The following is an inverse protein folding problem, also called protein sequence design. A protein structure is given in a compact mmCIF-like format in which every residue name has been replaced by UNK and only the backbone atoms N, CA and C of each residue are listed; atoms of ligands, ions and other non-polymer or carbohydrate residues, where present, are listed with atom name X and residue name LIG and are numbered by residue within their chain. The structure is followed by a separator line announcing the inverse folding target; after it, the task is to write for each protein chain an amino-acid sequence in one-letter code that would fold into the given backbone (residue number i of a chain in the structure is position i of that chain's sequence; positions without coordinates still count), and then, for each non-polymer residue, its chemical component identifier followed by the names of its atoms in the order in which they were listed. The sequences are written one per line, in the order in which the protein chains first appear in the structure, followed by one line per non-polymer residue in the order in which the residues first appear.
data_IF_040231839825
#
_entry.id   IF_040231839825
#
_cell.length_a   1.000
_cell.length_b   1.000
_cell.length_c   1.000
_cell.angle_alpha   90.00
_cell.angle_beta   90.00
_cell.angle_gamma   90.00
#
_symmetry.space_group_name_H-M   'P 1'
#
loop_
_entity.id
_entity.type
_entity.pdbx_description
1 polymer ?
#
# COMPACT_ATOMS: atom_id res chain seq x y z
N UNK A 1 -28.58 -18.27 1.63
CA UNK A 1 -27.08 -18.00 2.10
C UNK A 1 -25.95 -18.42 1.28
N UNK A 2 -24.61 -17.26 1.69
CA UNK A 2 -24.17 -17.06 1.10
C UNK A 2 -22.52 -18.01 1.30
N UNK A 3 -21.86 -18.28 0.17
CA UNK A 3 -20.91 -19.52 0.65
C UNK A 3 -19.86 -18.24 0.85
N UNK A 4 -18.72 -18.70 2.02
CA UNK A 4 -17.53 -18.41 2.08
C UNK A 4 -16.83 -18.26 1.11
N UNK A 5 -16.78 -18.49 0.19
CA UNK A 5 -15.99 -18.19 -1.41
C UNK A 5 -16.86 -17.29 -2.65
N UNK A 6 -17.79 -16.89 -1.85
CA UNK A 6 -18.56 -15.41 -2.06
C UNK A 6 -17.70 -14.08 -1.76
N UNK A 7 -16.77 -14.62 -0.60
CA UNK A 7 -16.09 -13.23 -0.18
C UNK A 7 -15.04 -12.56 -1.62
N UNK A 8 -15.45 -11.64 -1.55
CA UNK A 8 -14.21 -11.28 -3.10
C UNK A 8 -13.63 -9.27 -2.13
N UNK A 9 -12.36 -10.06 -2.60
CA UNK A 9 -11.54 -8.64 -2.24
C UNK A 9 -10.44 -7.98 -3.08
N UNK A 10 -10.58 -6.25 -2.97
CA UNK A 10 -10.08 -5.94 -3.23
C UNK A 10 -9.10 -5.53 -2.64
N UNK A 11 -7.66 -4.92 -2.98
CA UNK A 11 -6.37 -5.03 -1.90
C UNK A 11 -5.95 -3.43 -2.65
N UNK A 12 -5.92 -2.49 -2.21
CA UNK A 12 -4.98 -0.86 -2.32
C UNK A 12 -3.78 -1.01 -1.81
N UNK A 13 -2.64 -1.56 -2.38
CA UNK A 13 -1.21 -0.63 -1.70
C UNK A 13 -0.59 0.69 -1.47
N UNK A 14 -0.67 1.27 -0.85
CA UNK A 14 0.28 3.13 -0.94
C UNK A 14 1.77 2.46 -0.92
N UNK A 15 2.15 1.75 -1.83
CA UNK A 15 3.46 1.22 -1.44
C UNK A 15 4.91 1.79 -1.09
N UNK A 16 4.76 3.41 -1.37
CA UNK A 16 6.19 4.39 -1.28
C UNK A 16 5.73 4.70 0.44
N UNK A 17 4.57 4.76 0.77
CA UNK A 17 4.04 5.19 1.75
C UNK A 17 4.61 4.23 2.79
N UNK A 18 4.22 2.72 2.76
CA UNK A 18 4.44 1.79 3.28
C UNK A 18 6.02 1.39 3.01
N UNK A 19 6.75 1.85 2.03
CA UNK A 19 8.30 1.86 2.43
C UNK A 19 9.05 2.47 2.99
N UNK A 20 8.45 3.86 2.66
CA UNK A 20 8.84 5.56 3.81
C UNK A 20 8.70 4.79 5.43
N UNK A 21 7.54 4.28 5.49
CA UNK A 21 6.71 4.98 7.04
C UNK A 21 7.95 3.61 7.61
N UNK A 22 7.90 2.22 6.97
CA UNK A 22 8.77 1.24 7.64
C UNK A 22 10.09 2.01 7.94
N UNK A 23 10.58 2.39 6.66
CA UNK A 23 12.31 2.73 6.78
C UNK A 23 12.52 3.52 7.92
N UNK A 24 11.49 4.78 8.10
CA UNK A 24 11.53 5.78 9.30
C UNK A 24 11.64 4.96 10.89
N UNK A 25 10.04 3.70 10.68
CA UNK A 25 10.45 3.33 12.01
C UNK A 25 11.52 1.82 12.25
N UNK A 26 12.51 1.39 11.56
CA UNK A 26 13.77 0.83 11.21
C UNK A 26 14.66 1.66 12.12
N UNK A 27 14.73 2.97 10.94
CA UNK A 27 16.10 3.33 11.46
C UNK A 27 16.00 4.76 12.07
N UNK A 28 14.55 5.37 12.75
CA UNK A 28 14.57 6.85 13.06
C UNK A 28 13.56 7.40 12.29
N UNK A 29 12.94 8.33 12.68
CA UNK A 29 12.18 9.66 12.54
C UNK A 29 12.78 10.20 11.63
N UNK A 30 12.28 10.18 10.15
CA UNK A 30 12.87 11.14 9.06
C UNK A 30 13.42 10.64 8.03
N UNK A 31 14.09 9.18 8.92
CA UNK A 31 15.63 8.35 8.59
C UNK A 31 15.40 8.28 6.67
N UNK A 32 14.64 7.80 6.35
CA UNK A 32 14.25 8.23 4.47
C UNK A 32 14.70 9.00 4.37
N UNK A 33 14.13 10.60 4.57
CA UNK A 33 14.16 11.58 4.20
C UNK A 33 15.98 11.90 3.87
N UNK A 34 16.70 11.39 4.84
CA UNK A 34 17.75 11.76 5.21
C UNK A 34 18.62 11.17 4.31
N UNK A 35 18.41 9.88 4.22
CA UNK A 35 19.31 8.84 3.39
C UNK A 35 18.84 8.97 2.00
N UNK A 36 17.49 9.55 1.18
CA UNK A 36 17.02 9.44 0.47
C UNK A 36 18.10 9.33 -0.97
N UNK A 37 19.09 10.43 -0.82
CA UNK A 37 19.61 11.27 -2.19
C UNK A 37 20.87 9.56 -2.36
N UNK A 38 21.24 9.10 -1.27
CA UNK A 38 22.04 8.13 -1.46
C UNK A 38 21.65 6.99 -1.69
N UNK A 39 19.97 6.45 -1.38
CA UNK A 39 19.80 5.34 -1.99
C UNK A 39 19.26 5.42 -3.82
N UNK A 40 19.05 7.18 -3.87
CA UNK A 40 18.82 7.05 -5.03
C UNK A 40 19.94 7.14 -6.04
N UNK A 41 21.27 7.41 -5.33
CA UNK A 41 22.79 7.64 -6.27
C UNK A 41 23.16 6.58 -6.60
N UNK A 42 23.02 6.06 -4.87
CA UNK A 42 24.42 4.54 -4.56
C UNK A 42 23.70 3.67 -4.12
N UNK A 43 22.72 3.00 -4.77
CA UNK A 43 21.64 1.93 -3.93
C UNK A 43 22.41 0.94 -3.99
N UNK A 44 23.62 0.40 -4.46
CA UNK A 44 24.66 -0.44 -4.39
C UNK A 44 25.68 -0.67 -3.45
N UNK A 45 25.97 0.49 -2.76
CA UNK A 45 26.50 0.79 -2.03
C UNK A 45 26.45 -0.02 -0.64
N UNK A 46 27.30 -0.82 0.06
CA UNK A 46 27.19 -1.57 1.06
C UNK A 46 26.88 -1.31 2.48
N UNK A 47 26.87 -0.18 3.10
CA UNK A 47 25.68 0.26 4.12
C UNK A 47 24.45 0.90 3.50
N UNK A 48 24.44 1.66 2.39
CA UNK A 48 22.98 1.67 2.11
C UNK A 48 22.42 0.33 1.69
N UNK A 49 22.79 -0.39 1.14
CA UNK A 49 22.14 -2.14 0.68
C UNK A 49 21.78 -3.01 2.27
N UNK A 50 22.80 -2.65 3.11
CA UNK A 50 22.53 -2.93 4.48
C UNK A 50 20.95 -2.11 5.40
N UNK A 51 20.87 -0.94 5.22
CA UNK A 51 19.53 -0.10 5.69
C UNK A 51 18.67 -0.57 4.96
N UNK A 52 18.75 -0.79 3.78
CA UNK A 52 16.88 -0.86 2.74
C UNK A 52 17.26 -2.51 3.25
N UNK A 53 18.30 -3.57 3.48
CA UNK A 53 17.51 -4.84 3.88
C UNK A 53 17.08 -4.63 5.52
N UNK A 54 17.28 -4.35 5.87
CA UNK A 54 17.30 -4.18 7.24
C UNK A 54 15.62 -3.48 7.42
N UNK A 55 15.44 -2.90 6.61
CA UNK A 55 13.86 -2.26 6.26
C UNK A 55 13.39 -2.90 5.59
N UNK A 56 13.42 -4.32 5.12
CA UNK A 56 12.72 -5.06 3.95
C UNK A 56 10.65 -5.70 4.65
N UNK A 57 9.96 -5.00 4.06
CA UNK A 57 8.80 -5.03 4.19
C UNK A 57 8.38 -6.76 3.57
N UNK A 58 7.74 -7.33 4.38
CA UNK A 58 7.25 -8.68 4.16
C UNK A 58 5.98 -8.77 3.71
N UNK A 59 6.31 -8.68 1.99
CA UNK A 59 4.97 -8.35 0.88
C UNK A 59 4.09 -9.76 1.27
N UNK A 60 4.83 -10.82 0.96
CA UNK A 60 3.54 -12.08 1.51
C UNK A 60 3.31 -11.63 2.51
N UNK A 61 3.33 -11.71 3.60
CA UNK A 61 2.55 -12.16 4.49
C UNK A 61 1.04 -10.77 4.77
N UNK A 62 1.69 -9.48 4.14
CA UNK A 62 0.51 -8.02 4.01
C UNK A 62 -0.54 -9.09 3.11
N UNK A 63 0.18 -9.68 1.65
CA UNK A 63 -0.64 -10.16 0.92
C UNK A 63 -1.83 -11.14 1.64
N UNK A 64 -0.93 -12.52 2.39
CA UNK A 64 -1.95 -12.95 2.80
C UNK A 64 -2.99 -13.09 3.25
N UNK A 65 -2.50 -12.33 4.48
CA UNK A 65 -3.34 -11.04 5.30
C UNK A 65 -4.94 -10.88 4.20
N UNK A 66 -4.89 -10.27 3.79
CA UNK A 66 -5.51 -9.87 2.95
C UNK A 66 -6.52 -10.90 2.13
N UNK A 67 -5.88 -11.86 1.88
CA UNK A 67 -6.82 -13.19 1.41
C UNK A 67 -7.20 -14.76 2.43
N UNK A 68 -6.53 -14.10 3.38
CA UNK A 68 -7.68 -14.37 4.70
C UNK A 68 -9.26 -14.14 4.57
N UNK A 69 -9.38 -13.18 3.56
CA UNK A 69 -11.57 -12.28 4.28
C UNK A 69 -11.54 -13.06 3.03
N UNK A 70 -11.20 -13.66 1.73
CA UNK A 70 -11.66 -13.88 1.06
C UNK A 70 -10.96 -14.57 -0.37
N UNK A 71 -11.29 -14.63 -1.57
CA UNK A 71 -10.51 -14.34 -2.93
C UNK A 71 -10.16 -13.45 -3.22
N UNK A 72 -8.87 -13.21 -3.54
CA UNK A 72 -8.24 -11.76 -3.95
C UNK A 72 -8.58 -11.85 -5.82
N UNK A 73 -9.43 -10.47 -5.60
CA UNK A 73 -9.50 -10.32 -7.41
C UNK A 73 -9.16 -9.23 -7.94
N UNK A 74 -8.40 -8.44 -7.23
CA UNK A 74 -7.71 -7.32 -7.34
C UNK A 74 -6.78 -7.37 -6.48
N UNK A 75 -5.63 -6.66 -6.98
CA UNK A 75 -4.26 -6.64 -6.05
C UNK A 75 -3.93 -5.20 -7.08
N UNK A 76 -3.64 -4.05 -6.47
CA UNK A 76 -2.86 -3.00 -6.80
C UNK A 76 -1.85 -2.51 -5.81
N UNK A 77 -0.90 -2.32 -6.43
CA UNK A 77 0.41 -1.23 -5.50
C UNK A 77 0.90 0.01 -6.29
N UNK A 78 0.92 1.00 -5.54
CA UNK A 78 0.71 2.35 -6.32
C UNK A 78 2.50 2.67 -5.54
N UNK A 79 2.77 2.91 -6.62
CA UNK A 79 4.76 3.90 -6.41
C UNK A 79 5.35 3.97 -7.59
N UNK A 80 6.51 4.73 -6.95
CA UNK A 80 7.29 5.16 -8.18
C UNK A 80 8.21 4.00 -8.16
N UNK A 81 8.06 3.37 -9.32
CA UNK A 81 8.81 1.72 -9.51
C UNK A 81 9.75 1.80 -9.87
N UNK A 82 10.58 2.79 -10.05
CA UNK A 82 11.70 2.91 -10.61
C UNK A 82 12.54 3.80 -9.65
N UNK A 83 12.30 3.77 -8.71
CA UNK A 83 13.35 4.15 -7.36
C UNK A 83 13.55 3.28 -6.68
N UNK A 84 14.50 3.03 -6.73
CA UNK A 84 15.59 1.68 -5.69
C UNK A 84 14.84 1.32 -4.62
N UNK A 85 14.22 1.77 -3.70
CA UNK A 85 13.71 1.64 -2.46
C UNK A 85 12.73 0.63 -3.04
N UNK A 86 12.17 1.17 -3.69
CA UNK A 86 10.42 -0.07 -4.34
C UNK A 86 11.00 -0.63 -5.52
N UNK A 87 11.98 -0.83 -6.31
CA UNK A 87 12.22 -1.21 -7.33
C UNK A 87 12.52 -2.42 -7.35
N UNK A 88 13.13 -3.25 -5.89
CA UNK A 88 13.62 -4.14 -5.44
C UNK A 88 12.31 -5.17 -4.69
N UNK A 89 11.04 -4.90 -4.79
CA UNK A 89 9.75 -5.19 -4.97
C UNK A 89 9.16 -6.20 -5.70
N UNK A 90 9.59 -5.53 -6.89
CA UNK A 90 8.87 -5.89 -8.04
C UNK A 90 8.99 -7.08 -8.53
N UNK A 91 9.55 -7.80 -8.59
CA UNK A 91 9.35 -9.53 -9.15
C UNK A 91 8.87 -9.86 -7.70
N UNK A 92 8.95 -9.41 -6.25
CA UNK A 92 8.00 -10.73 -5.50
C UNK A 92 6.33 -10.71 -5.70
N UNK A 93 6.04 -9.17 -5.75
CA UNK A 93 4.98 -8.44 -6.15
C UNK A 93 4.33 -9.57 -7.48
N UNK A 94 5.02 -9.36 -8.55
CA UNK A 94 4.69 -9.72 -9.68
C UNK A 94 4.47 -10.99 -9.35
N UNK A 95 4.91 -12.09 -8.91
CA UNK A 95 5.08 -13.48 -8.45
C UNK A 95 3.61 -13.58 -7.59
N UNK A 96 2.93 -12.70 -6.93
CA UNK A 96 2.05 -12.47 -6.24
C UNK A 96 0.88 -12.11 -7.02
N UNK A 97 0.79 -11.90 -8.47
CA UNK A 97 0.38 -11.38 -8.94
C UNK A 97 -0.87 -10.19 -8.87
N UNK A 98 0.24 -9.29 -8.07
CA UNK A 98 0.35 -7.86 -7.80
C UNK A 98 0.27 -7.14 -9.18
N UNK A 99 -0.66 -6.07 -9.51
CA UNK A 99 -0.39 -4.95 -10.56
C UNK A 99 0.17 -4.12 -9.87
N UNK A 100 0.99 -3.66 -10.76
CA UNK A 100 2.12 -2.59 -10.48
C UNK A 100 1.53 -1.13 -11.54
N UNK A 101 1.12 -0.17 -10.56
CA UNK A 101 0.55 1.16 -11.38
C UNK A 101 2.07 2.49 -10.65
N UNK A 102 2.45 2.80 -11.80
CA UNK A 102 3.60 3.58 -12.11
C UNK A 102 3.00 4.93 -11.72
N UNK A 103 3.97 5.59 -10.35
CA UNK A 103 3.25 6.57 -10.15
C UNK A 103 4.26 7.27 -10.83
N UNK A 104 4.00 9.05 -11.88
CA UNK A 104 5.35 10.06 -12.15
C UNK A 104 5.86 11.08 -11.22
N UNK A 105 6.58 10.72 -10.33
CA UNK A 105 7.24 12.11 -9.51
C UNK A 105 7.39 13.16 -10.41
N UNK A 106 6.03 14.41 -10.60
CA UNK A 106 5.86 15.05 -11.56
C UNK A 106 5.87 16.30 -10.47
N UNK A 107 7.37 17.06 -9.84
CA UNK A 107 7.40 18.53 -9.65
C UNK A 107 6.52 18.57 -8.19
N UNK A 108 6.30 19.88 -7.92
CA UNK A 108 5.62 19.95 -6.60
C UNK A 108 4.56 19.18 -6.00
N UNK A 109 3.73 19.07 -6.95
CA UNK A 109 2.26 18.46 -7.20
C UNK A 109 2.32 17.02 -6.70
N UNK A 110 3.62 16.27 -6.77
CA UNK A 110 3.30 14.85 -6.47
C UNK A 110 3.12 14.69 -4.98
N UNK A 111 3.24 14.94 -4.24
CA UNK A 111 3.77 15.00 -3.02
C UNK A 111 2.22 14.45 -2.41
N UNK A 112 0.74 14.06 -2.92
CA UNK A 112 -0.27 13.41 -2.77
C UNK A 112 -0.59 12.47 -3.59
N UNK A 113 -0.14 12.34 -4.95
CA UNK A 113 -0.62 11.66 -6.35
C UNK A 113 -0.83 10.54 -6.18
N UNK A 114 -0.09 10.00 -4.67
CA UNK A 114 -0.32 8.35 -4.74
C UNK A 114 -2.08 8.28 -3.76
N UNK A 115 -2.36 9.07 -3.14
CA UNK A 115 -3.16 8.89 -2.35
C UNK A 115 -4.94 9.04 -3.38
N UNK A 116 -4.45 10.11 -4.27
CA UNK A 116 -5.94 10.66 -5.02
C UNK A 116 -6.06 9.61 -6.15
N UNK A 117 -4.65 9.29 -6.99
CA UNK A 117 -4.66 7.77 -7.74
C UNK A 117 -5.39 6.70 -7.44
N UNK A 118 -5.00 6.11 -6.16
CA UNK A 118 -5.38 4.79 -5.13
C UNK A 118 -6.81 5.17 -4.98
N UNK A 119 -7.21 6.28 -4.38
CA UNK A 119 -8.82 6.62 -4.03
C UNK A 119 -9.66 6.93 -5.18
N UNK A 120 -9.42 7.56 -6.28
CA UNK A 120 -9.84 7.26 -7.46
C UNK A 120 -10.45 6.15 -8.25
N UNK A 121 -9.47 5.22 -8.31
CA UNK A 121 -9.18 3.24 -8.17
C UNK A 121 -10.06 2.85 -7.85
N UNK A 122 -9.86 3.05 -6.18
CA UNK A 122 -10.80 2.27 -5.47
C UNK A 122 -12.05 2.15 -5.81
N UNK A 123 -12.55 3.68 -5.65
CA UNK A 123 -14.15 4.14 -5.89
C UNK A 123 -14.59 3.42 -7.10
N UNK A 124 -13.98 3.57 -8.09
CA UNK A 124 -14.46 3.34 -9.54
C UNK A 124 -14.48 1.85 -9.30
N UNK A 125 -13.46 0.81 -8.93
CA UNK A 125 -13.37 -0.44 -9.14
C UNK A 125 -15.13 -0.96 -8.10
N UNK A 126 -15.41 -0.27 -7.04
CA UNK A 126 -16.45 -0.56 -6.55
C UNK A 126 -17.63 -0.56 -7.35
N UNK A 127 -17.58 0.17 -8.62
CA UNK A 127 -19.10 0.64 -9.24
C UNK A 127 -18.87 -0.25 -10.39
N UNK A 128 -17.56 -0.46 -10.75
CA UNK A 128 -17.73 -1.08 -12.11
C UNK A 128 -17.60 -2.58 -11.65
N UNK A 129 -17.12 -3.41 -10.06
CA UNK A 129 -17.51 -4.36 -9.41
C UNK A 129 -17.85 -4.45 -8.40
N UNK A 130 -19.11 -4.77 -8.92
CA UNK A 130 -20.76 -5.13 -7.51
C UNK A 130 -20.10 -6.28 -7.06
N UNK A 131 -19.71 -6.81 -7.44
CA UNK A 131 -19.33 -8.33 -6.28
C UNK A 131 -18.33 -8.02 -5.23
N UNK A 132 -17.73 -7.22 -5.09
CA UNK A 132 -16.73 -6.73 -4.44
C UNK A 132 -17.10 -6.71 -3.13
N UNK A 133 -16.87 -7.40 -1.93
CA UNK A 133 -17.49 -7.14 -0.82
C UNK A 133 -16.33 -6.50 0.43
N UNK A 134 -15.12 -6.91 0.28
CA UNK A 134 -14.34 -6.30 0.91
C UNK A 134 -12.82 -5.30 0.31
N UNK A 135 -12.44 -4.13 1.11
CA UNK A 135 -11.80 -3.21 0.28
C UNK A 135 -10.48 -3.87 1.80
N UNK A 136 -9.28 -3.99 1.32
CA UNK A 136 -7.95 -3.81 1.90
C UNK A 136 -7.52 -2.86 1.37
N UNK A 137 -6.96 -1.86 2.45
CA UNK A 137 -6.15 -0.51 2.11
C UNK A 137 -5.17 -0.88 2.98
N UNK A 138 -3.92 -0.82 2.16
CA UNK A 138 -2.39 -0.89 2.97
C UNK A 138 -1.67 0.26 2.91
N UNK A 139 -1.26 1.24 4.02
CA UNK A 139 -0.79 2.25 4.09
C UNK A 139 0.08 2.64 5.13
N UNK A 140 0.63 3.28 5.54
CA UNK A 140 1.45 3.90 6.44
C UNK A 140 0.56 5.55 7.49
N UNK A 141 -0.27 5.61 6.51
CA UNK A 141 -0.91 7.39 7.64
C UNK A 141 -2.07 7.17 6.95
N UNK A 142 -3.07 8.35 7.42
CA UNK A 142 -4.23 8.93 7.83
C UNK A 142 -4.79 9.02 6.51
N UNK A 143 -4.97 9.69 5.35
CA UNK A 143 -5.52 10.19 4.38
C UNK A 143 -6.39 9.37 3.42
N UNK A 144 -6.36 8.30 4.03
CA UNK A 144 -7.58 7.17 3.23
C UNK A 144 -8.84 7.48 4.65
N UNK A 145 -9.18 7.75 5.47
CA UNK A 145 -10.22 7.80 6.05
C UNK A 145 -11.46 8.40 5.12
N UNK A 146 -11.42 9.38 4.29
CA UNK A 146 -12.54 9.70 3.17
C UNK A 146 -12.78 8.56 2.47
N UNK A 147 -12.26 7.76 1.60
CA UNK A 147 -12.06 6.62 0.83
C UNK A 147 -12.80 5.62 2.05
N UNK A 148 -12.14 4.76 3.18
CA UNK A 148 -12.71 4.05 3.42
C UNK A 148 -14.23 4.16 3.89
N UNK A 149 -14.42 5.59 4.31
CA UNK A 149 -15.80 6.10 4.21
C UNK A 149 -16.54 5.42 3.30
N UNK A 150 -16.90 6.11 2.04
CA UNK A 150 -16.91 6.07 0.74
C UNK A 150 -17.09 4.34 0.14
N UNK A 151 -16.30 3.84 0.82
CA UNK A 151 -16.61 2.09 0.60
C UNK A 151 -17.43 1.38 1.37
N UNK A 152 -17.67 2.03 2.54
CA UNK A 152 -18.80 1.59 3.47
C UNK A 152 -20.08 1.62 3.05
N UNK A 153 -19.95 3.23 2.68
CA UNK A 153 -21.25 3.96 2.27
C UNK A 153 -21.84 2.86 1.11
N UNK A 154 -20.85 2.47 0.20
CA UNK A 154 -21.04 1.65 -1.14
C UNK A 154 -20.97 0.00 -0.66
N UNK A 155 -20.87 -0.35 0.57
CA UNK A 155 -22.09 -1.21 1.01
C UNK A 155 -20.66 -2.25 1.50
N UNK A 156 -19.62 -2.06 1.44
CA UNK A 156 -18.61 -2.88 1.27
C UNK A 156 -17.64 -2.92 2.73
N UNK A 157 -17.36 -4.01 3.10
CA UNK A 157 -16.37 -4.07 4.82
C UNK A 157 -14.98 -3.18 4.45
N UNK A 158 -14.44 -2.59 4.75
CA UNK A 158 -13.38 -1.68 4.86
C UNK A 158 -12.43 -2.22 5.86
N UNK A 159 -10.87 -3.21 5.95
CA UNK A 159 -10.11 -3.17 5.97
C UNK A 159 -8.58 -2.37 6.07
N UNK A 160 -8.05 -2.03 7.24
CA UNK A 160 -7.47 -0.63 6.77
C UNK A 160 -5.64 -1.72 7.75
N UNK A 161 -5.08 -1.53 7.14
CA UNK A 161 -3.87 -2.74 7.38
C UNK A 161 -2.40 -1.31 7.51
N UNK A 162 -1.63 -1.34 8.67
CA UNK A 162 -0.66 -0.49 8.74
C UNK A 162 1.04 -0.95 8.87
N UNK A 163 1.36 -0.17 8.81
CA UNK A 163 2.84 -0.31 9.50
C UNK A 163 3.07 -0.91 11.25
N UNK A 164 3.41 -1.52 11.81
CA UNK A 164 3.29 -1.48 12.98
C UNK A 164 3.28 -0.36 13.80
N UNK A 165 2.37 0.09 14.46
CA UNK A 165 2.49 1.47 15.84
C UNK A 165 2.12 2.64 14.41
N UNK A 166 1.64 2.77 13.17
CA UNK A 166 2.11 4.00 12.52
C UNK A 166 0.31 3.90 11.98
N UNK A 167 -0.28 3.15 11.81
CA UNK A 167 -2.15 2.98 11.39
C UNK A 167 -2.57 5.10 12.17
N UNK A 168 -2.99 5.54 11.48
CA UNK A 168 -3.87 6.43 12.37
C UNK A 168 -4.98 6.00 13.01
N UNK A 169 -5.52 6.57 14.37
CA UNK A 169 -6.56 5.86 14.88
C UNK A 169 -7.80 6.26 14.12
N UNK A 170 -7.98 7.58 13.65
CA UNK A 170 -8.75 7.86 12.35
C UNK A 170 -9.29 7.21 11.61
N UNK A 171 -7.74 6.51 11.23
CA UNK A 171 -8.17 5.09 9.53
C UNK A 171 -8.86 4.37 10.20
N UNK A 172 -8.40 3.88 11.70
CA UNK A 172 -9.10 2.57 12.21
C UNK A 172 -10.24 2.43 12.48
N UNK A 173 -10.65 3.77 13.06
CA UNK A 173 -12.39 4.08 13.43
C UNK A 173 -12.62 4.00 12.10
N UNK A 174 -12.70 4.36 10.58
CA UNK A 174 -13.05 4.10 9.80
C UNK A 174 -13.27 3.24 8.45
N UNK A 175 -12.98 2.31 9.17
CA UNK A 175 -12.74 0.92 8.81
C UNK A 175 -13.41 -0.23 9.99
N UNK A 176 -13.55 -1.42 9.39
CA UNK A 176 -14.12 -2.72 10.20
C UNK A 176 -12.76 -3.15 10.74
#
# INVERSE_FOLDING_TARGET
MAEPQDTRVAVYLDFDNIVISWYDRVHGRNAYGKDRQRITENPNDPEVAERLKRAMIEVGAIIDYAASFGTLVLTRAYADWSSPVNAVYRSQLVARAVDLVQLFPAAAYAKNGADIRLAVDAVEDMFRLPDLTHVVIVAGDSDYVPLAQRCKRLGRYVIGVGVAGSTAKSLAAACD
#
